data_IF_107101831718
#
_entry.id   IF_107101831718
#
_cell.length_a   1.000
_cell.length_b   1.000
_cell.length_c   1.000
_cell.angle_alpha   90.00
_cell.angle_beta   90.00
_cell.angle_gamma   90.00
#
_symmetry.space_group_name_H-M   'P 1'
#
loop_
_entity.id
_entity.type
_entity.pdbx_description
1 polymer ?
#
# COMPACT_ATOMS: atom_id res chain seq x y z
N UNK A 1 -14.58 -14.08 -3.83
CA UNK A 1 -13.29 -13.98 -2.28
C UNK A 1 -11.98 -14.28 -3.07
N UNK A 2 -11.38 -13.57 -3.56
CA UNK A 2 -9.84 -13.27 -4.02
C UNK A 2 -9.35 -12.82 -3.01
N UNK A 3 -7.79 -12.96 -2.28
CA UNK A 3 -6.93 -12.16 -1.79
C UNK A 3 -6.29 -11.77 -2.19
N UNK A 4 -6.03 -10.56 -2.43
CA UNK A 4 -5.11 -9.40 -3.59
C UNK A 4 -3.87 -8.85 -2.52
N UNK A 5 -2.55 -9.39 -2.37
CA UNK A 5 -1.60 -8.95 -1.80
C UNK A 5 -0.95 -7.86 -2.43
N UNK A 6 -1.13 -6.51 -1.64
CA UNK A 6 -0.41 -5.34 -2.13
C UNK A 6 0.51 -5.24 -1.59
N UNK A 7 1.31 -5.45 -2.74
CA UNK A 7 2.62 -4.71 -2.57
C UNK A 7 3.27 -3.32 -2.60
N UNK A 8 4.05 -2.74 -1.84
CA UNK A 8 5.07 -1.45 -2.82
C UNK A 8 5.43 -1.45 -4.14
N UNK A 9 4.68 -0.71 -4.59
CA UNK A 9 5.10 -0.85 -6.32
C UNK A 9 6.01 0.24 -6.29
N UNK A 10 7.29 0.26 -7.76
CA UNK A 10 8.24 0.94 -8.20
C UNK A 10 7.70 1.88 -8.68
N UNK A 11 7.71 3.16 -7.97
CA UNK A 11 7.71 4.04 -8.71
C UNK A 11 8.32 5.05 -9.24
N UNK A 12 9.86 4.65 -8.85
CA UNK A 12 11.27 5.36 -9.89
C UNK A 12 11.59 4.18 -10.50
N UNK A 13 12.76 4.60 -11.49
CA UNK A 13 14.03 3.98 -11.80
C UNK A 13 14.95 4.23 -10.55
N UNK A 14 15.08 3.98 -9.48
CA UNK A 14 15.92 4.27 -8.19
C UNK A 14 15.02 3.56 -6.76
N UNK A 15 13.97 3.42 -6.70
CA UNK A 15 13.47 3.33 -5.65
C UNK A 15 13.42 1.63 -5.43
N UNK A 16 14.18 1.44 -4.13
CA UNK A 16 14.47 0.00 -3.55
C UNK A 16 13.70 0.02 -2.51
N UNK A 17 13.66 0.68 -1.51
CA UNK A 17 12.85 0.80 -0.62
C UNK A 17 11.84 2.04 -0.13
N UNK A 18 10.70 1.88 0.26
CA UNK A 18 10.14 3.28 0.78
C UNK A 18 9.73 3.26 2.22
N UNK A 19 9.61 4.50 2.97
CA UNK A 19 8.58 4.19 4.95
C UNK A 19 7.37 4.40 4.55
N UNK A 20 6.29 3.95 5.13
CA UNK A 20 5.24 4.00 5.12
C UNK A 20 4.83 5.28 6.40
N UNK A 21 4.49 6.11 5.46
CA UNK A 21 4.25 8.04 6.49
C UNK A 21 2.64 7.19 7.35
N UNK A 22 1.73 7.09 6.15
CA UNK A 22 0.87 6.92 6.97
C UNK A 22 -0.34 6.31 6.13
N UNK A 23 -1.17 5.66 6.83
CA UNK A 23 -2.63 4.59 6.26
C UNK A 23 -3.59 6.23 5.94
N UNK A 24 -4.46 5.62 4.75
CA UNK A 24 -5.57 6.84 4.70
C UNK A 24 -6.78 6.10 4.94
N UNK A 25 -6.56 4.78 4.89
CA UNK A 25 -7.47 3.52 5.01
C UNK A 25 -6.98 2.72 6.16
N UNK A 26 -8.42 2.35 6.97
CA UNK A 26 -7.72 1.01 8.11
C UNK A 26 -8.45 -0.25 7.70
N UNK A 27 -7.76 -1.21 8.14
CA UNK A 27 -8.58 -2.62 8.05
C UNK A 27 -9.53 -2.64 8.58
N UNK A 28 -10.11 -3.42 7.54
CA UNK A 28 -12.02 -3.50 7.43
C UNK A 28 -12.60 -2.44 6.40
N UNK A 29 -11.76 -1.17 5.80
CA UNK A 29 -12.57 -0.40 5.18
C UNK A 29 -12.46 -0.81 3.90
N UNK A 30 -13.27 -0.26 3.05
CA UNK A 30 -13.72 -0.45 1.46
C UNK A 30 -12.78 0.59 1.23
N UNK A 31 -12.23 0.07 -0.30
CA UNK A 31 -11.43 0.30 -1.25
C UNK A 31 -11.54 0.41 -2.32
N UNK A 32 -11.34 1.36 -3.11
CA UNK A 32 -11.93 1.57 -4.44
C UNK A 32 -10.61 1.03 -5.56
N UNK A 33 -10.50 0.58 -6.83
CA UNK A 33 -9.32 0.59 -8.02
C UNK A 33 -8.76 2.10 -8.27
N UNK A 34 -7.93 3.02 -7.90
CA UNK A 34 -7.80 4.34 -7.96
C UNK A 34 -7.57 5.28 -6.41
N UNK A 35 -8.12 4.52 -5.75
CA UNK A 35 -8.53 5.56 -4.46
C UNK A 35 -7.14 5.19 -3.18
N UNK A 36 -6.69 6.65 -3.19
CA UNK A 36 -5.41 6.53 -2.78
C UNK A 36 -5.82 5.87 -1.09
N UNK A 37 -4.66 4.91 -0.76
CA UNK A 37 -4.68 4.13 0.54
C UNK A 37 -3.55 4.58 1.41
N UNK A 38 -2.38 4.77 0.89
CA UNK A 38 -1.75 4.66 1.95
C UNK A 38 -0.53 6.07 1.69
N UNK A 39 0.04 6.35 2.01
CA UNK A 39 1.03 7.27 1.48
C UNK A 39 2.75 6.90 2.17
N UNK A 40 3.38 6.80 1.27
CA UNK A 40 4.75 6.15 1.27
C UNK A 40 6.07 7.50 0.86
N UNK A 41 7.11 7.38 1.67
CA UNK A 41 8.37 8.10 1.58
C UNK A 41 9.52 7.38 1.03
N UNK A 42 10.03 7.57 -0.05
CA UNK A 42 10.98 7.28 -0.91
C UNK A 42 11.91 8.25 -1.70
N UNK A 43 12.86 7.83 -1.13
CA UNK A 43 14.09 9.32 -1.33
C UNK A 43 14.09 10.27 -0.97
N UNK A 44 13.71 10.58 -0.10
CA UNK A 44 12.87 11.90 0.22
C UNK A 44 11.82 12.55 -0.72
N UNK A 45 11.02 11.78 -1.53
CA UNK A 45 9.93 11.97 -1.93
C UNK A 45 8.49 11.45 -1.28
N UNK A 46 7.28 11.87 -1.49
CA UNK A 46 6.37 11.45 -0.90
C UNK A 46 5.77 10.81 -2.03
N UNK A 47 5.13 9.77 -1.80
CA UNK A 47 4.15 9.24 -2.71
C UNK A 47 2.82 8.31 -2.19
N UNK A 48 1.76 8.91 -2.79
CA UNK A 48 0.24 8.03 -2.23
C UNK A 48 0.16 7.03 -3.80
N UNK A 49 0.18 5.89 -2.84
CA UNK A 49 -0.46 3.99 -3.35
C UNK A 49 -1.51 4.27 -3.70
N UNK A 50 -2.17 4.09 -4.59
CA UNK A 50 -3.63 3.59 -5.13
C UNK A 50 -4.32 2.67 -4.94
N UNK A 51 -4.92 1.80 -4.48
CA UNK A 51 -5.17 0.80 -4.37
C UNK A 51 -4.96 0.15 -6.04
N UNK A 52 -5.01 -0.92 -6.29
CA UNK A 52 -4.91 -1.50 -7.57
C UNK A 52 -6.43 -2.15 -7.99
N UNK A 53 -6.74 -2.76 -6.90
CA UNK A 53 -8.49 -3.44 -7.55
C UNK A 53 -9.09 -2.67 -6.38
N UNK A 54 -10.56 -2.69 -6.65
CA UNK A 54 -11.47 -2.69 -5.75
C UNK A 54 -12.15 -3.85 -4.93
N UNK A 55 -12.00 -3.70 -3.39
CA UNK A 55 -12.07 -4.59 -2.59
C UNK A 55 -12.23 -3.85 -0.72
N UNK A 56 -11.72 -4.73 -0.03
CA UNK A 56 -11.79 -4.61 1.04
C UNK A 56 -10.62 -5.19 2.00
N UNK A 57 -10.42 -3.49 2.57
CA UNK A 57 -8.64 -3.83 3.54
C UNK A 57 -8.74 -4.89 4.42
N UNK A 58 -7.94 -5.89 4.24
CA UNK A 58 -8.78 -6.96 5.08
C UNK A 58 -7.38 -6.91 6.29
N UNK A 59 -6.01 -6.75 6.44
CA UNK A 59 -5.20 -6.34 6.92
C UNK A 59 -4.05 -5.24 6.27
N UNK A 60 -3.50 -4.64 7.42
CA UNK A 60 -2.41 -3.97 6.92
C UNK A 60 -1.20 -4.61 7.74
N UNK A 61 -0.42 -4.74 6.94
CA UNK A 61 0.98 -5.50 7.38
C UNK A 61 1.65 -4.74 7.75
N UNK A 62 2.69 -3.60 6.97
CA UNK A 62 3.97 -2.77 7.16
C UNK A 62 2.98 -1.21 7.59
N UNK A 63 3.76 -0.84 9.15
CA UNK A 63 2.86 0.35 9.73
C UNK A 63 3.43 1.40 9.18
N UNK A 64 2.60 2.56 10.06
CA UNK A 64 3.24 3.84 9.97
C UNK A 64 4.54 3.95 10.65
N UNK A 65 5.89 4.19 9.97
CA UNK A 65 7.12 4.34 10.33
C UNK A 65 7.92 3.30 10.08
N UNK A 66 7.27 1.92 9.37
CA UNK A 66 8.38 1.11 8.76
C UNK A 66 8.91 1.13 8.14
N UNK A 67 9.81 0.33 7.36
CA UNK A 67 10.44 0.86 5.97
C UNK A 67 10.42 -0.76 4.93
N UNK A 68 9.55 -0.58 3.99
CA UNK A 68 9.41 -2.02 3.35
C UNK A 68 10.04 -1.38 2.13
N UNK A 69 10.67 -3.09 1.46
CA UNK A 69 11.36 -3.47 0.24
C UNK A 69 10.28 -3.01 -1.05
N UNK A 70 10.88 -2.59 -2.38
CA UNK A 70 9.82 -2.66 -3.29
C UNK A 70 9.58 -4.32 -3.86
N UNK A 71 8.24 -4.24 -3.84
CA UNK A 71 7.54 -5.58 -4.20
C UNK A 71 7.54 -6.27 -2.85
N UNK A 72 8.10 -5.76 -1.99
CA UNK A 72 7.13 -6.26 -0.57
C UNK A 72 5.88 -6.23 -0.24
N UNK A 73 5.11 -7.29 0.44
CA UNK A 73 4.02 -6.88 0.74
C UNK A 73 3.46 -5.69 2.40
N UNK A 74 2.96 -4.83 1.55
CA UNK A 74 2.17 -4.28 2.74
C UNK A 74 0.88 -4.11 3.40
N UNK A 75 -0.05 -4.58 2.38
CA UNK A 75 -1.44 -4.93 2.84
C UNK A 75 -2.51 -6.15 2.39
N UNK A 76 -3.43 -6.93 2.44
CA UNK A 76 -3.68 -7.39 2.05
C UNK A 76 -5.32 -6.96 1.13
N UNK A 77 -6.01 -6.94 0.13
CA UNK A 77 -7.14 -6.87 0.20
C UNK A 77 -7.89 -7.85 -0.10
N UNK A 78 -9.10 -7.98 0.18
CA UNK A 78 -10.27 -8.92 -0.20
C UNK A 78 -10.75 -8.21 -1.59
N UNK A 79 -10.66 -8.79 -2.63
CA UNK A 79 -11.66 -8.49 -3.91
C UNK A 79 -12.67 -10.03 -3.98
N UNK A 80 -14.22 -9.44 -4.09
CA UNK A 80 -15.42 -10.42 -3.72
C UNK A 80 -15.59 -10.88 -5.13
#
# INVERSE_FOLDING_TARGET
>A
MAEFTMVLPQYGMGMQDGEIVRWLKEAGDRVEEGENMVEVEAAKTTVEVPAPVSGTLLRIIAQPGDTVDVREAIAIIETG
#
